data_IF_713960007719
#
_entry.id   IF_713960007719
#
_cell.length_a   1.000
_cell.length_b   1.000
_cell.length_c   1.000
_cell.angle_alpha   90.00
_cell.angle_beta   90.00
_cell.angle_gamma   90.00
#
_symmetry.space_group_name_H-M   'P 1'
#
loop_
_entity.id
_entity.type
_entity.pdbx_description
1 polymer ?
#
# COMPACT_ATOMS: atom_id res chain seq x y z
N UNK A 1 5.49 -13.80 -24.11
CA UNK A 1 4.37 -14.62 -23.37
C UNK A 1 3.43 -14.08 -22.61
N UNK A 2 2.78 -15.20 -22.31
CA UNK A 2 1.29 -14.65 -21.42
C UNK A 2 1.81 -14.06 -20.24
N UNK A 3 2.65 -14.16 -19.56
CA UNK A 3 3.15 -13.60 -18.79
C UNK A 3 3.62 -12.22 -18.47
N UNK A 4 4.24 -12.13 -20.01
CA UNK A 4 4.66 -10.17 -19.98
C UNK A 4 3.72 -9.88 -21.14
N UNK A 5 2.84 -10.17 -21.35
CA UNK A 5 1.42 -9.46 -21.75
C UNK A 5 0.66 -8.95 -20.48
N UNK A 6 0.31 -9.93 -19.34
CA UNK A 6 0.11 -9.63 -18.19
C UNK A 6 1.07 -8.24 -17.55
N UNK A 7 1.78 -8.12 -17.70
CA UNK A 7 2.89 -7.58 -17.16
C UNK A 7 2.98 -6.44 -17.61
N UNK A 8 2.63 -6.58 -18.82
CA UNK A 8 2.67 -4.83 -19.30
C UNK A 8 1.28 -4.45 -19.62
N UNK A 9 0.20 -4.83 -19.31
CA UNK A 9 -0.81 -4.78 -19.39
C UNK A 9 -0.85 -4.31 -17.71
N UNK A 10 -0.60 -4.39 -16.61
CA UNK A 10 -0.85 -4.12 -15.23
C UNK A 10 -0.19 -2.66 -15.57
N UNK A 11 1.19 -2.79 -15.76
CA UNK A 11 2.12 -1.36 -15.33
C UNK A 11 1.54 -0.06 -16.78
N UNK A 12 0.59 -0.40 -17.71
CA UNK A 12 -0.35 0.17 -18.37
C UNK A 12 -1.41 0.98 -17.49
N UNK A 13 -2.33 -0.06 -16.73
CA UNK A 13 -2.96 0.17 -15.80
C UNK A 13 -2.67 1.18 -14.69
N UNK A 14 -1.51 1.02 -13.89
CA UNK A 14 -0.43 1.33 -13.12
C UNK A 14 -0.18 2.70 -13.23
N UNK A 15 0.54 3.08 -14.55
CA UNK A 15 0.82 3.95 -15.36
C UNK A 15 -0.53 5.15 -15.88
N UNK A 16 -1.65 5.09 -15.45
CA UNK A 16 -2.62 5.49 -15.62
C UNK A 16 -2.89 5.66 -17.12
N UNK A 17 -2.23 4.62 -17.84
CA UNK A 17 -2.23 4.92 -19.63
C UNK A 17 -3.61 3.64 -20.29
N UNK A 18 -4.67 4.47 -19.71
CA UNK A 18 -5.99 3.47 -20.06
C UNK A 18 -6.37 3.21 -21.88
N UNK A 19 -5.89 3.78 -22.34
CA UNK A 19 -5.82 3.30 -24.22
C UNK A 19 -5.10 2.08 -24.63
N UNK A 20 -3.45 2.32 -23.63
CA UNK A 20 -2.70 1.30 -24.05
C UNK A 20 -3.26 0.20 -23.48
N UNK A 21 -3.83 0.32 -22.19
CA UNK A 21 -4.07 -1.05 -21.23
C UNK A 21 -5.15 -1.47 -22.19
N UNK A 22 -6.13 -0.74 -22.69
CA UNK A 22 -7.11 -1.32 -23.23
C UNK A 22 -6.95 -2.19 -24.62
N UNK A 23 -5.56 -1.49 -25.48
CA UNK A 23 -5.14 -1.97 -26.80
C UNK A 23 -4.34 -3.79 -26.53
N UNK A 24 -3.89 -3.68 -25.20
CA UNK A 24 -2.79 -4.77 -24.50
C UNK A 24 -3.70 -5.60 -24.40
N UNK A 25 -5.01 -5.59 -24.14
CA UNK A 25 -6.23 -6.81 -23.64
C UNK A 25 -6.12 -7.68 -24.76
N UNK A 26 -5.89 -7.04 -25.99
CA UNK A 26 -6.04 -8.23 -27.02
C UNK A 26 -5.17 -9.50 -27.14
N UNK A 27 -4.08 -8.79 -26.62
CA UNK A 27 -2.63 -9.98 -26.29
C UNK A 27 -2.56 -10.96 -25.07
N UNK A 28 -3.69 -10.65 -24.16
CA UNK A 28 -3.66 -11.18 -23.14
C UNK A 28 -4.58 -12.36 -23.58
N UNK A 29 -4.12 -13.75 -22.87
CA UNK A 29 -4.65 -15.21 -22.93
C UNK A 29 -6.43 -15.00 -23.17
N UNK A 30 -7.07 -15.83 -23.31
CA UNK A 30 -8.72 -15.48 -23.33
C UNK A 30 -8.93 -15.87 -21.78
N UNK A 31 -8.53 -16.42 -21.27
CA UNK A 31 -8.82 -16.91 -19.60
C UNK A 31 -8.23 -15.39 -18.65
N UNK A 32 -7.50 -14.64 -18.82
CA UNK A 32 -7.27 -13.77 -18.14
C UNK A 32 -7.68 -12.48 -18.70
N UNK A 33 -8.47 -11.87 -19.73
CA UNK A 33 -9.38 -10.96 -20.47
C UNK A 33 -10.29 -10.51 -19.26
N UNK A 34 -11.03 -11.60 -18.78
CA UNK A 34 -11.97 -11.37 -17.60
C UNK A 34 -11.30 -10.70 -16.17
N UNK A 35 -10.36 -11.13 -16.20
CA UNK A 35 -9.54 -10.41 -15.20
C UNK A 35 -9.07 -8.90 -15.29
N UNK A 36 -8.44 -8.71 -16.63
CA UNK A 36 -7.82 -7.39 -17.50
C UNK A 36 -9.58 -6.49 -16.96
N UNK A 37 -10.75 -6.90 -17.22
CA UNK A 37 -11.38 -5.98 -16.59
C UNK A 37 -11.82 -5.79 -15.33
N UNK A 38 -11.58 -6.97 -14.25
CA UNK A 38 -11.75 -6.51 -12.96
C UNK A 38 -10.31 -5.80 -12.44
N UNK A 39 -9.42 -5.84 -13.40
CA UNK A 39 -7.69 -4.74 -12.70
C UNK A 39 -8.57 -2.93 -12.87
N UNK A 40 -9.28 -3.13 -14.11
CA UNK A 40 -9.34 -1.85 -14.67
C UNK A 40 -10.99 -1.47 -13.49
N UNK A 41 -11.61 -2.12 -13.07
CA UNK A 41 -12.71 -1.28 -12.06
C UNK A 41 -11.86 -1.63 -11.17
N UNK A 42 -11.15 -2.33 -10.68
CA UNK A 42 -10.28 -2.40 -9.30
C UNK A 42 -9.45 -0.57 -9.39
N UNK A 43 -8.84 -0.19 -10.46
CA UNK A 43 -8.48 0.62 -10.75
C UNK A 43 -8.92 2.55 -10.59
N UNK A 44 -10.15 2.42 -11.32
CA UNK A 44 -11.35 3.21 -11.37
C UNK A 44 -12.41 3.45 -10.37
N UNK A 45 -12.48 2.68 -9.74
CA UNK A 45 -13.19 2.19 -8.53
C UNK A 45 -12.67 1.53 -7.69
N UNK A 46 -12.04 2.10 -6.56
CA UNK A 46 -10.97 1.09 -5.63
C UNK A 46 -11.67 0.39 -4.59
N UNK A 47 -13.14 0.97 -4.25
CA UNK A 47 -14.04 0.37 -3.20
C UNK A 47 -14.66 -1.35 -3.92
N UNK A 48 -13.91 -1.51 -5.02
CA UNK A 48 -14.69 -2.83 -5.59
C UNK A 48 -13.97 -3.50 -5.29
N UNK A 49 -12.55 -3.80 -4.62
CA UNK A 49 -11.87 -4.44 -4.44
C UNK A 49 -12.09 -5.12 -2.74
N UNK A 50 -13.14 -4.17 -2.00
CA UNK A 50 -13.87 -4.97 -0.67
C UNK A 50 -15.03 -5.88 -1.00
N UNK A 51 -15.41 -6.15 -1.95
CA UNK A 51 -16.01 -7.32 -2.28
C UNK A 51 -14.98 -8.79 -2.63
N UNK A 52 -14.63 -9.37 -1.20
CA UNK A 52 -13.68 -10.48 -1.42
C UNK A 52 -13.90 -11.34 -1.89
N UNK A 53 -15.70 -11.88 -1.97
CA UNK A 53 -16.25 -13.02 -2.77
C UNK A 53 -15.24 -13.08 -4.38
N UNK A 54 -15.22 -11.93 -4.67
CA UNK A 54 -14.74 -11.69 -5.98
C UNK A 54 -13.32 -12.35 -6.14
N UNK A 55 -12.53 -11.72 -5.82
CA UNK A 55 -10.63 -11.70 -5.48
C UNK A 55 -10.76 -12.94 -4.62
N UNK A 56 -11.17 -13.66 -4.44
CA UNK A 56 -10.92 -14.85 -3.51
C UNK A 56 -10.07 -15.73 -4.38
N UNK A 57 -9.81 -15.99 -4.92
CA UNK A 57 -9.29 -17.11 -6.36
C UNK A 57 -7.70 -16.99 -6.31
N UNK A 58 -6.95 -18.35 -5.81
CA UNK A 58 -5.57 -17.85 -5.51
C UNK A 58 -4.60 -18.51 -7.59
N UNK A 59 -4.92 -17.15 -7.76
CA UNK A 59 -4.15 -16.54 -9.19
C UNK A 59 -3.67 -16.02 -8.69
N UNK A 60 -1.97 -15.75 -9.57
CA UNK A 60 -1.65 -14.42 -9.66
C UNK A 60 -2.26 -13.41 -10.57
N UNK A 61 -2.27 -13.67 -11.24
CA UNK A 61 -3.23 -12.61 -11.39
C UNK A 61 -4.36 -11.56 -10.49
N UNK A 62 -4.76 -12.17 -9.56
CA UNK A 62 -5.98 -11.82 -8.77
C UNK A 62 -5.26 -11.04 -7.77
N UNK A 63 -3.83 -11.40 -7.26
CA UNK A 63 -2.96 -10.91 -6.09
C UNK A 63 -2.62 -9.78 -6.70
N UNK A 64 -2.39 -9.59 -7.92
CA UNK A 64 -1.67 -8.26 -8.50
C UNK A 64 -3.14 -7.06 -8.30
N UNK A 65 -4.05 -7.49 -9.01
CA UNK A 65 -5.33 -6.77 -8.65
C UNK A 65 -5.68 -6.36 -7.13
N UNK A 66 -5.73 -7.68 -6.15
CA UNK A 66 -5.40 -6.99 -4.96
C UNK A 66 -4.98 -5.91 -4.56
N UNK A 67 -3.44 -6.35 -4.60
CA UNK A 67 -2.35 -5.57 -4.04
C UNK A 67 -2.34 -3.95 -4.78
N UNK A 68 -3.15 -4.17 -5.99
CA UNK A 68 -3.02 -2.78 -6.90
C UNK A 68 -4.22 -1.86 -6.12
N UNK A 69 -5.51 -2.60 -6.16
CA UNK A 69 -7.18 -1.72 -5.59
C UNK A 69 -6.74 -1.59 -4.08
N UNK A 70 -5.84 -2.50 -3.39
CA UNK A 70 -5.69 -1.79 -1.91
C UNK A 70 -4.85 -0.47 -1.97
N UNK A 71 -3.75 -0.67 -2.51
CA UNK A 71 -2.86 0.94 -2.48
C UNK A 71 -4.26 1.84 -3.08
N UNK A 72 -4.74 1.49 -3.87
CA UNK A 72 -5.55 2.63 -4.82
C UNK A 72 -6.93 3.36 -3.86
N UNK A 73 -7.37 2.07 -2.94
CA UNK A 73 -8.19 2.29 -2.05
C UNK A 73 -7.35 3.24 -1.00
N UNK A 74 -5.90 2.67 -0.18
CA UNK A 74 -5.46 3.38 0.90
C UNK A 74 -5.28 4.92 0.76
N UNK A 75 -5.57 5.62 -0.85
CA UNK A 75 -5.46 7.11 -1.03
C UNK A 75 -6.86 7.64 -0.58
N UNK A 76 -7.77 7.67 -0.55
CA UNK A 76 -9.02 7.87 0.29
C UNK A 76 -9.12 7.57 1.57
N UNK A 77 -9.63 6.22 1.59
CA UNK A 77 -9.86 5.30 2.97
C UNK A 77 -8.88 4.37 3.04
N UNK A 78 -7.85 4.71 4.05
CA UNK A 78 -6.79 4.19 4.34
C UNK A 78 -6.83 2.86 5.71
N UNK A 79 -8.06 3.20 6.34
CA UNK A 79 -8.72 2.42 7.51
C UNK A 79 -9.22 0.90 6.83
N UNK A 80 -10.37 1.46 5.61
CA UNK A 80 -10.54 0.43 5.15
C UNK A 80 -9.91 -0.12 4.05
N UNK A 81 -8.53 0.31 3.93
CA UNK A 81 -7.81 -0.39 2.75
C UNK A 81 -7.47 -1.49 3.88
N UNK A 82 -6.95 -0.64 5.14
CA UNK A 82 -6.22 -1.81 6.06
C UNK A 82 -7.45 -2.82 6.62
N UNK A 83 -8.14 -2.58 7.19
CA UNK A 83 -9.30 -4.25 7.33
C UNK A 83 -9.62 -4.62 6.27
N UNK A 84 -9.74 -4.84 4.91
CA UNK A 84 -9.93 -4.77 3.48
C UNK A 84 -8.30 -5.90 3.94
N UNK A 85 -6.99 -5.62 3.88
CA UNK A 85 -5.83 -5.83 3.06
C UNK A 85 -5.74 -6.84 3.84
N UNK A 86 -5.88 -6.90 5.48
CA UNK A 86 -6.06 -8.15 6.29
C UNK A 86 -6.85 -9.10 6.13
N UNK A 87 -7.78 -8.96 5.54
CA UNK A 87 -8.55 -10.20 5.26
C UNK A 87 -8.10 -10.75 3.65
N UNK A 88 -7.79 -10.34 2.91
CA UNK A 88 -6.86 -10.79 1.58
C UNK A 88 -5.75 -11.46 2.15
N UNK A 89 -4.66 -10.77 2.88
CA UNK A 89 -3.11 -11.57 3.91
C UNK A 89 -3.48 -12.91 4.07
N UNK A 90 -4.62 -12.99 4.94
CA UNK A 90 -5.22 -14.65 5.04
C UNK A 90 -5.52 -15.48 4.22
N UNK A 91 -6.40 -14.78 3.23
CA UNK A 91 -6.76 -15.96 2.37
C UNK A 91 -5.92 -16.00 1.12
N UNK A 92 -5.08 -14.96 0.84
CA UNK A 92 -3.91 -15.34 -0.33
C UNK A 92 -2.19 -15.21 0.32
N UNK A 93 -2.33 -16.11 -0.36
CA UNK A 93 -0.36 -16.80 0.37
C UNK A 93 0.55 -15.39 -0.82
N UNK A 94 0.52 -14.29 -0.28
CA UNK A 94 1.28 -13.16 -1.26
C UNK A 94 2.80 -13.55 -0.55
N UNK A 95 3.84 -12.56 -1.65
CA UNK A 95 5.02 -12.47 -1.22
C UNK A 95 5.13 -11.90 -0.19
N UNK A 96 6.22 -12.31 1.25
CA UNK A 96 6.40 -11.20 2.46
C UNK A 96 6.70 -10.08 2.47
N UNK A 97 7.33 -9.80 0.97
CA UNK A 97 7.66 -8.36 0.67
C UNK A 97 6.60 -7.52 0.58
N UNK A 98 5.71 -7.85 -0.84
CA UNK A 98 4.64 -7.43 -1.17
C UNK A 98 3.79 -7.16 -0.38
N UNK A 99 3.56 -8.16 0.53
CA UNK A 99 2.79 -7.74 1.73
C UNK A 99 3.03 -6.91 2.40
N UNK A 100 4.30 -6.91 3.06
CA UNK A 100 5.02 -5.86 4.14
C UNK A 100 4.89 -4.18 3.09
N UNK A 101 5.29 -4.31 2.16
CA UNK A 101 5.46 -2.87 1.24
C UNK A 101 4.18 -2.39 1.24
N UNK A 102 2.95 -3.08 1.37
CA UNK A 102 1.58 -2.54 0.74
C UNK A 102 0.51 -2.35 2.24
N UNK A 103 1.57 -2.81 3.75
CA UNK A 103 1.20 -2.49 4.85
C UNK A 103 1.63 -1.44 5.16
N UNK A 104 3.19 -0.84 4.58
CA UNK A 104 4.04 0.18 4.73
C UNK A 104 3.22 1.70 4.11
N UNK A 105 2.79 1.03 2.82
CA UNK A 105 1.75 2.07 1.72
C UNK A 105 0.65 2.41 2.59
N UNK A 106 -0.04 1.42 3.20
CA UNK A 106 -1.07 1.35 3.80
C UNK A 106 -1.10 2.94 5.00
N UNK A 107 0.11 2.27 5.68
CA UNK A 107 0.47 3.33 7.29
C UNK A 107 0.84 4.55 6.67
N UNK A 108 1.72 4.98 5.54
CA UNK A 108 2.15 5.88 4.99
C UNK A 108 0.65 6.78 5.13
N UNK A 109 -0.71 6.37 4.79
CA UNK A 109 -1.32 6.94 4.44
C UNK A 109 -2.43 7.32 5.49
N UNK A 110 -2.61 6.18 6.43
CA UNK A 110 -2.70 6.62 8.02
C UNK A 110 -2.48 7.46 8.40
N UNK A 111 -0.78 7.59 8.40
CA UNK A 111 -0.38 8.66 9.08
C UNK A 111 -1.17 10.31 8.87
N UNK A 112 -1.66 10.29 7.43
CA UNK A 112 -2.30 11.72 7.12
C UNK A 112 -3.67 11.77 8.01
N UNK A 113 -4.51 10.50 8.42
CA UNK A 113 -5.63 11.13 9.47
C UNK A 113 -5.88 10.92 10.62
N UNK A 114 -6.84 11.85 11.63
CA UNK A 114 -6.49 11.86 12.44
C UNK A 114 -6.98 10.48 13.65
N UNK A 115 -6.76 10.23 14.47
CA UNK A 115 -6.92 9.17 15.51
C UNK A 115 -6.75 7.68 15.08
N UNK A 116 -5.78 7.84 13.97
CA UNK A 116 -5.16 6.63 13.45
C UNK A 116 -3.70 5.74 13.88
N UNK A 117 -3.31 6.35 15.05
CA UNK A 117 -2.21 5.60 16.31
C UNK A 117 -2.29 4.48 16.46
N UNK A 118 -2.91 4.12 17.16
CA UNK A 118 -3.62 2.70 17.29
C UNK A 118 -3.31 1.47 16.02
N UNK A 119 -3.85 2.40 14.96
CA UNK A 119 -4.12 1.36 13.72
C UNK A 119 -2.48 1.06 13.50
N UNK A 120 -1.70 2.24 13.43
CA UNK A 120 -0.34 2.51 12.91
C UNK A 120 0.77 1.32 13.95
N UNK A 121 0.62 1.73 15.18
CA UNK A 121 1.05 0.44 16.02
C UNK A 121 1.02 -0.79 15.96
N UNK A 122 -0.18 -1.24 16.06
CA UNK A 122 -0.99 -2.67 14.85
C UNK A 122 -0.44 -3.15 13.86
N UNK A 123 0.19 -2.15 13.36
CA UNK A 123 0.10 -2.99 11.94
C UNK A 123 1.22 -4.40 11.87
N UNK A 124 1.41 -5.07 10.81
CA UNK A 124 1.93 -6.35 11.78
C UNK A 124 3.30 -6.16 10.53
N UNK A 125 4.11 -5.53 10.95
CA UNK A 125 5.14 -5.53 10.34
C UNK A 125 6.19 -4.56 11.22
N UNK A 126 7.05 -4.65 10.85
CA UNK A 126 8.56 -4.26 12.29
C UNK A 126 9.03 -2.73 11.48
N UNK A 127 8.53 -1.56 11.97
CA UNK A 127 8.67 -0.20 11.67
C UNK A 127 9.93 0.23 11.50
N UNK A 128 11.18 -0.11 12.17
CA UNK A 128 12.57 -0.25 11.89
C UNK A 128 12.96 -0.63 11.05
N UNK A 129 12.33 -1.43 9.48
CA UNK A 129 12.35 -2.18 8.35
C UNK A 129 12.32 -0.93 7.83
N UNK A 130 11.29 0.11 8.26
CA UNK A 130 10.80 1.08 6.72
C UNK A 130 10.63 2.17 7.23
N UNK A 131 12.14 3.10 7.24
CA UNK A 131 12.29 4.26 7.34
C UNK A 131 11.03 5.36 7.18
N UNK A 132 10.78 5.50 5.54
CA UNK A 132 9.68 6.11 5.32
C UNK A 132 8.44 5.97 5.90
N UNK A 133 8.24 4.82 6.45
CA UNK A 133 6.75 4.54 7.71
C UNK A 133 7.59 5.56 8.63
N UNK A 134 8.08 5.25 9.44
CA UNK A 134 8.98 5.68 10.24
C UNK A 134 8.33 7.57 10.53
N UNK A 135 9.14 7.89 9.17
CA UNK A 135 9.18 9.10 9.16
C UNK A 135 7.95 9.74 8.74
N UNK A 136 6.82 9.11 8.15
CA UNK A 136 5.42 9.39 7.66
C UNK A 136 4.89 9.97 9.27
N UNK A 137 5.11 8.43 10.35
CA UNK A 137 5.28 8.55 11.86
C UNK A 137 5.29 10.03 12.59
N UNK A 138 6.37 10.22 12.01
CA UNK A 138 7.22 11.46 12.53
C UNK A 138 6.45 12.52 12.89
N UNK A 139 5.71 12.66 10.92
CA UNK A 139 5.33 14.18 10.91
C UNK A 139 4.03 13.92 11.59
N UNK A 140 3.23 12.69 11.56
CA UNK A 140 1.74 12.74 12.35
C UNK A 140 2.07 13.65 13.78
N UNK A 141 3.30 12.58 14.64
CA UNK A 141 3.55 12.81 16.13
C UNK A 141 4.04 14.54 16.45
N UNK A 142 4.49 15.00 15.15
CA UNK A 142 4.85 16.38 15.19
C UNK A 142 3.36 17.33 14.60
N UNK A 143 2.56 16.88 13.76
CA UNK A 143 1.07 17.36 13.33
C UNK A 143 0.02 17.35 15.41
N UNK A 144 0.24 16.04 15.83
CA UNK A 144 -0.23 16.23 16.79
C UNK A 144 -0.03 16.38 18.43
N UNK A 145 1.28 17.46 18.37
CA UNK A 145 2.23 18.16 19.57
C UNK A 145 2.36 16.87 20.55
N UNK A 146 2.83 15.71 19.90
CA UNK A 146 3.11 14.38 20.32
C UNK A 146 4.67 14.46 20.74
N UNK A 147 5.45 15.23 21.59
CA UNK A 147 6.44 15.26 21.58
C UNK A 147 7.26 13.71 22.16
N UNK A 148 6.47 13.12 23.13
CA UNK A 148 7.22 12.06 23.58
C UNK A 148 7.28 10.76 22.32
N UNK A 149 6.55 10.95 21.47
CA UNK A 149 6.17 10.28 20.23
C UNK A 149 7.31 10.39 19.47
N UNK A 150 7.46 11.89 19.11
CA UNK A 150 8.58 12.01 18.11
C UNK A 150 10.26 11.84 18.58
N UNK A 151 10.38 11.72 19.71
CA UNK A 151 11.74 11.75 20.19
C UNK A 151 11.92 9.42 19.97
N UNK A 152 10.59 8.99 20.52
CA UNK A 152 10.79 7.34 20.01
C UNK A 152 11.18 7.20 18.69
N UNK A 153 9.95 7.79 17.87
CA UNK A 153 10.49 7.64 16.10
C UNK A 153 11.76 7.99 16.01
N UNK A 154 12.29 9.57 16.20
CA UNK A 154 13.55 9.52 15.58
C UNK A 154 14.78 8.36 15.96
N UNK A 155 14.72 7.90 17.32
CA UNK A 155 15.39 6.97 17.70
C UNK A 155 15.68 5.88 17.08
N UNK A 156 14.34 5.65 16.63
CA UNK A 156 13.75 4.45 15.94
C UNK A 156 14.12 4.36 14.09
N UNK A 157 14.40 5.18 13.72
CA UNK A 157 15.14 5.20 12.13
C UNK A 157 16.86 4.48 12.11
N UNK A 158 17.25 4.68 11.04
CA UNK A 158 18.44 3.99 11.03
C UNK A 158 18.85 5.39 11.21
N UNK A 159 20.64 5.05 11.79
CA UNK A 159 21.52 6.10 11.96
C UNK A 159 21.90 7.44 11.20
N UNK A 160 21.56 6.88 9.52
CA UNK A 160 21.94 7.96 8.40
C UNK A 160 20.75 8.37 8.29
N UNK A 161 19.49 8.05 8.94
CA UNK A 161 18.92 9.20 9.10
C UNK A 161 18.59 10.40 9.98
N UNK A 162 18.76 9.69 11.29
CA UNK A 162 18.48 10.62 12.17
C UNK A 162 19.88 11.58 12.38
N UNK A 163 20.73 11.81 11.26
CA UNK A 163 22.10 13.08 11.03
C UNK A 163 21.26 13.83 10.11
N UNK A 164 20.07 13.48 9.54
CA UNK A 164 19.34 14.68 8.84
C UNK A 164 18.74 16.04 9.17
N UNK A 165 19.64 17.29 9.01
CA UNK A 165 18.91 18.67 9.25
C UNK A 165 17.54 18.62 10.40
N UNK A 166 16.49 17.89 9.47
CA UNK A 166 15.60 18.15 9.78
C UNK A 166 15.02 17.39 11.13
N UNK A 167 15.46 15.82 11.32
CA UNK A 167 15.52 15.16 12.52
C UNK A 167 16.27 15.46 13.65
N UNK A 168 17.36 16.36 13.41
CA UNK A 168 18.94 16.94 14.34
C UNK A 168 17.80 18.42 14.76
N UNK A 169 17.28 18.96 14.33
CA UNK A 169 16.67 20.16 14.87
C UNK A 169 15.41 19.79 15.61
N UNK A 170 14.38 18.94 15.27
CA UNK A 170 13.29 18.22 16.16
C UNK A 170 14.14 17.31 17.54
N UNK A 171 14.92 16.61 17.23
CA UNK A 171 15.81 15.78 18.51
C UNK A 171 16.03 16.92 19.60
N UNK A 172 16.73 18.38 19.32
CA UNK A 172 17.18 18.94 19.36
C UNK A 172 16.19 19.97 20.68
N UNK A 173 14.84 20.21 19.68
CA UNK A 173 13.82 20.78 20.20
C UNK A 173 13.13 20.16 21.48
N UNK A 174 13.22 19.23 21.35
CA UNK A 174 12.16 18.26 22.42
C UNK A 174 12.78 17.97 23.45
#
# INVERSE_FOLDING_TARGET
TPDLAWQRFSLAIQANKQKLATYLVRFLAKKDRQLATSYKKAHTRPSEIKRISRYKTQNPHVRDIVLHGIKRLARHQPEEALSTFRQYDEIHSFDPSASAETFVYIGKHLSYEDDTSDLLENLPIDPSDYPELVEARIRKALRDDDWSEVLILINLLPEKFQHQPGWRYWKARV
#
